data_IF_806463722264
#
_entry.id   IF_806463722264
#
_cell.length_a   1.000
_cell.length_b   1.000
_cell.length_c   1.000
_cell.angle_alpha   90.00
_cell.angle_beta   90.00
_cell.angle_gamma   90.00
#
_symmetry.space_group_name_H-M   'P 1'
#
loop_
_entity.id
_entity.type
_entity.pdbx_description
1 polymer ?
#
# COMPACT_ATOMS: atom_id res chain seq x y z
N UNK A 1 -15.06 -29.86 33.55
CA UNK A 1 -16.52 -29.59 33.85
C UNK A 1 -16.75 -28.51 33.45
N UNK A 2 -15.76 -27.08 33.31
CA UNK A 2 -16.00 -25.92 32.41
C UNK A 2 -15.96 -26.32 30.80
N UNK A 3 -15.03 -27.00 30.54
CA UNK A 3 -14.68 -26.96 29.27
C UNK A 3 -15.64 -27.99 28.57
N UNK A 4 -16.17 -28.84 29.16
CA UNK A 4 -17.25 -29.73 28.58
C UNK A 4 -18.73 -28.56 28.43
N UNK A 5 -19.20 -27.95 29.13
CA UNK A 5 -19.75 -26.79 29.37
C UNK A 5 -19.92 -26.14 28.27
N UNK A 6 -18.44 -25.06 27.83
CA UNK A 6 -18.46 -24.45 26.90
C UNK A 6 -18.56 -25.27 25.35
N UNK A 7 -18.23 -26.31 25.44
CA UNK A 7 -17.98 -27.11 23.81
C UNK A 7 -19.46 -27.30 23.63
N UNK A 8 -20.89 -27.62 24.82
CA UNK A 8 -22.18 -27.79 24.60
C UNK A 8 -22.61 -26.56 24.24
N UNK A 9 -22.54 -25.19 24.82
CA UNK A 9 -22.38 -23.75 24.19
C UNK A 9 -22.06 -23.57 22.80
N UNK A 10 -21.37 -24.05 22.24
CA UNK A 10 -21.39 -23.91 20.50
C UNK A 10 -22.28 -24.27 20.10
N UNK A 11 -22.96 -25.50 20.57
CA UNK A 11 -24.17 -26.04 19.88
C UNK A 11 -26.03 -25.27 20.04
N UNK A 12 -25.22 -24.38 20.84
CA UNK A 12 -26.64 -23.36 21.16
C UNK A 12 -26.70 -23.22 19.85
N UNK A 13 -28.27 -22.03 19.43
CA UNK A 13 -28.50 -21.07 18.64
C UNK A 13 -27.76 -20.01 19.08
N UNK A 14 -26.93 -19.11 18.26
CA UNK A 14 -26.89 -17.54 18.50
C UNK A 14 -27.56 -16.66 18.96
N UNK A 15 -27.08 -16.11 20.29
CA UNK A 15 -28.64 -14.83 20.78
C UNK A 15 -28.06 -14.06 19.98
N UNK A 16 -29.43 -14.08 18.84
CA UNK A 16 -29.76 -12.95 18.23
C UNK A 16 -29.99 -11.84 18.84
N UNK A 17 -28.95 -10.54 19.14
CA UNK A 17 -30.09 -9.20 20.07
C UNK A 17 -30.57 -8.35 18.92
N UNK A 18 -31.77 -8.29 18.69
CA UNK A 18 -31.97 -7.18 17.99
C UNK A 18 -31.96 -6.19 18.75
N UNK A 19 -30.56 -5.22 17.27
CA UNK A 19 -30.18 -4.14 17.84
C UNK A 19 -30.54 -3.06 17.44
N UNK A 20 -32.04 -3.04 16.81
CA UNK A 20 -33.38 -1.59 16.83
C UNK A 20 -34.03 -1.72 18.65
N UNK A 21 -33.49 -2.51 18.82
CA UNK A 21 -34.39 -2.50 20.11
C UNK A 21 -33.62 -2.81 21.73
N UNK A 22 -32.09 -1.89 21.47
CA UNK A 22 -31.19 -1.55 22.49
C UNK A 22 -31.38 -0.41 23.38
N UNK A 23 -31.92 -0.64 24.72
CA UNK A 23 -32.27 0.76 25.03
C UNK A 23 -30.95 1.71 25.30
N UNK A 24 -31.56 3.16 25.15
CA UNK A 24 -30.44 4.15 24.75
C UNK A 24 -29.41 4.05 23.52
N UNK A 25 -29.97 2.97 22.25
CA UNK A 25 -29.25 2.99 21.43
C UNK A 25 -29.72 4.38 20.47
N UNK A 26 -29.32 5.20 19.64
CA UNK A 26 -29.51 6.75 19.32
C UNK A 26 -29.51 5.73 17.79
N UNK A 27 -29.00 4.90 17.02
CA UNK A 27 -28.87 4.51 15.92
C UNK A 27 -27.79 2.90 15.79
N UNK A 28 -28.40 2.43 14.77
CA UNK A 28 -27.47 0.83 14.40
C UNK A 28 -27.32 1.37 12.97
N UNK A 29 -26.09 1.25 12.82
CA UNK A 29 -24.94 0.79 11.71
C UNK A 29 -25.50 0.13 11.13
N UNK A 30 -25.88 -0.28 10.02
CA UNK A 30 -25.63 -1.79 8.80
C UNK A 30 -25.03 -1.87 7.93
N UNK A 31 -23.74 -2.24 7.38
CA UNK A 31 -23.08 -2.55 6.38
C UNK A 31 -24.56 -3.40 5.43
N UNK A 32 -24.00 -2.87 4.18
CA UNK A 32 -24.79 -3.39 2.91
C UNK A 32 -26.27 -3.93 2.96
N UNK A 33 -26.87 -3.63 4.16
CA UNK A 33 -28.32 -4.16 4.65
C UNK A 33 -27.57 -5.75 4.99
N UNK A 34 -26.68 -6.06 5.52
CA UNK A 34 -26.37 -7.84 5.64
C UNK A 34 -26.41 -7.65 6.95
N UNK A 35 -25.67 -7.33 7.82
CA UNK A 35 -25.54 -6.92 9.63
C UNK A 35 -25.41 -6.03 9.71
N UNK A 36 -25.82 -6.06 11.37
CA UNK A 36 -25.70 -4.63 12.30
C UNK A 36 -24.12 -4.59 12.50
N UNK A 37 -23.20 -3.02 12.11
CA UNK A 37 -22.05 -2.86 12.66
C UNK A 37 -21.92 -3.39 14.35
N UNK A 38 -21.44 -4.23 14.96
CA UNK A 38 -21.28 -4.13 16.47
C UNK A 38 -20.63 -3.98 16.97
N UNK A 39 -19.40 -3.49 15.96
CA UNK A 39 -18.06 -2.68 15.98
C UNK A 39 -17.83 -1.33 16.13
N UNK A 40 -16.58 -0.69 16.75
CA UNK A 40 -16.50 0.53 16.45
C UNK A 40 -16.26 0.54 14.65
N UNK A 41 -17.38 1.73 14.10
CA UNK A 41 -17.52 2.22 13.08
C UNK A 41 -15.99 2.39 12.16
N UNK A 42 -15.74 2.75 12.54
CA UNK A 42 -14.12 3.76 12.35
C UNK A 42 -13.44 2.44 12.04
N UNK A 43 -13.20 1.78 12.85
CA UNK A 43 -12.27 0.11 12.80
C UNK A 43 -12.94 -0.31 11.66
N UNK A 44 -13.78 -0.65 11.71
CA UNK A 44 -14.54 -1.70 10.86
C UNK A 44 -14.30 -1.03 9.33
N UNK A 45 -14.67 0.53 9.20
CA UNK A 45 -14.83 1.01 7.86
C UNK A 45 -13.07 0.66 7.28
N UNK A 46 -12.15 1.17 7.96
CA UNK A 46 -10.71 1.08 8.14
C UNK A 46 -10.58 -0.28 7.53
N UNK A 47 -10.96 -1.47 8.83
CA UNK A 47 -10.80 -2.62 7.68
C UNK A 47 -10.99 -3.11 6.65
N UNK A 48 -12.02 -2.31 5.72
CA UNK A 48 -13.07 -2.87 4.70
C UNK A 48 -11.93 -1.88 4.10
N UNK A 49 -11.40 -0.70 3.96
CA UNK A 49 -10.93 -0.37 3.17
C UNK A 49 -9.12 -0.49 2.59
N UNK A 50 -8.71 -1.56 3.71
CA UNK A 50 -7.54 -2.02 3.74
C UNK A 50 -7.68 -3.26 3.25
N UNK A 51 -8.67 -4.07 3.31
CA UNK A 51 -8.99 -5.50 2.87
C UNK A 51 -8.89 -4.87 1.29
N UNK A 52 -10.11 -3.87 0.55
CA UNK A 52 -9.91 -3.10 -0.83
C UNK A 52 -8.73 -2.87 -1.22
N UNK A 53 -7.40 -2.38 -0.49
CA UNK A 53 -6.56 -1.98 -1.13
C UNK A 53 -5.46 -3.06 -0.67
N UNK A 54 -5.79 -4.06 -0.27
CA UNK A 54 -4.87 -4.88 -0.27
C UNK A 54 -5.12 -6.36 -1.31
N UNK A 55 -6.15 -6.17 -1.73
CA UNK A 55 -6.89 -6.69 -3.17
C UNK A 55 -6.73 -6.11 -4.45
N UNK A 56 -6.55 -5.39 -4.46
CA UNK A 56 -6.06 -4.12 -5.31
C UNK A 56 -4.71 -4.20 -5.67
N UNK A 57 -3.74 -4.33 -4.44
CA UNK A 57 -2.69 -4.37 -4.57
C UNK A 57 -1.99 -6.22 -5.00
N UNK A 58 -2.64 -7.05 -4.38
CA UNK A 58 -2.92 -8.36 -4.85
C UNK A 58 -3.02 -8.65 -6.69
N UNK A 59 -3.81 -8.02 -6.99
CA UNK A 59 -4.23 -7.78 -8.49
C UNK A 59 -3.47 -7.14 -9.68
N UNK A 60 -2.52 -6.50 -8.81
CA UNK A 60 -1.43 -5.45 -9.80
C UNK A 60 -0.80 -6.22 -10.70
N UNK A 61 -0.45 -6.11 -11.95
CA UNK A 61 -0.16 -6.76 -13.09
C UNK A 61 1.51 -7.12 -12.83
N UNK A 62 2.33 -5.66 -12.36
CA UNK A 62 3.42 -5.47 -12.06
C UNK A 62 4.26 -6.45 -11.07
N UNK A 63 3.28 -7.25 -10.37
CA UNK A 63 3.42 -7.96 -9.35
C UNK A 63 3.22 -9.53 -9.81
N UNK A 64 2.43 -9.97 -10.90
CA UNK A 64 2.16 -11.51 -11.27
C UNK A 64 3.66 -12.31 -11.08
N UNK A 65 4.83 -11.69 -11.53
CA UNK A 65 6.13 -12.60 -11.80
C UNK A 65 6.01 -12.79 -9.73
N UNK A 66 5.73 -12.06 -9.40
CA UNK A 66 6.02 -13.02 -7.93
C UNK A 66 4.96 -13.89 -7.36
N UNK A 67 3.74 -13.67 -7.41
CA UNK A 67 2.51 -14.47 -7.47
C UNK A 67 2.29 -15.97 -8.50
N UNK A 68 2.54 -15.61 -9.76
CA UNK A 68 2.55 -16.43 -10.44
C UNK A 68 3.71 -17.74 -10.13
N UNK A 69 4.70 -17.60 -9.09
CA UNK A 69 6.38 -18.30 -8.85
C UNK A 69 5.95 -18.58 -7.13
N UNK A 70 5.11 -17.86 -6.68
CA UNK A 70 4.96 -17.94 -4.99
C UNK A 70 3.38 -17.85 -4.68
N UNK A 71 2.81 -19.25 -3.70
CA UNK A 71 1.05 -18.98 -3.55
C UNK A 71 1.18 -17.86 -2.72
N UNK A 72 0.09 -17.46 -2.02
CA UNK A 72 0.05 -16.24 -1.71
C UNK A 72 0.42 -16.67 0.13
N UNK A 73 -0.18 -17.68 0.43
CA UNK A 73 0.36 -18.49 1.32
C UNK A 73 1.61 -18.72 1.47
N UNK A 74 1.85 -18.49 0.77
CA UNK A 74 3.77 -18.14 1.20
C UNK A 74 4.73 -17.08 1.67
N UNK A 75 3.70 -16.44 2.06
CA UNK A 75 4.36 -14.72 2.13
C UNK A 75 3.34 -14.71 3.69
N UNK A 76 4.56 -13.98 4.38
CA UNK A 76 4.05 -13.90 6.17
C UNK A 76 3.26 -12.35 5.96
N UNK A 77 2.36 -12.00 5.46
CA UNK A 77 1.61 -10.69 4.99
C UNK A 77 2.22 -9.88 6.37
N UNK A 78 1.39 -10.31 7.56
CA UNK A 78 1.82 -9.52 8.96
C UNK A 78 2.81 -8.95 9.21
N UNK A 79 4.08 -10.09 8.82
CA UNK A 79 5.51 -9.78 9.34
C UNK A 79 6.18 -8.28 7.94
N UNK A 80 5.43 -8.95 6.77
CA UNK A 80 5.76 -8.18 5.67
C UNK A 80 5.37 -7.04 5.69
N UNK A 81 4.29 -6.81 6.58
CA UNK A 81 3.85 -5.51 6.54
C UNK A 81 4.75 -4.60 7.53
N UNK A 82 4.72 -5.10 8.53
CA UNK A 82 5.67 -4.92 9.68
C UNK A 82 7.34 -4.34 9.15
N UNK A 83 7.80 -5.35 8.46
CA UNK A 83 9.16 -5.06 7.84
C UNK A 83 9.47 -3.91 6.84
N UNK A 84 8.27 -3.47 6.41
CA UNK A 84 8.34 -2.40 5.34
C UNK A 84 7.75 -1.23 6.29
N UNK A 85 7.16 -0.95 7.24
CA UNK A 85 7.26 -0.15 8.18
C UNK A 85 8.79 0.21 9.14
N UNK A 86 9.40 -0.93 9.30
CA UNK A 86 10.89 -0.91 9.74
C UNK A 86 11.72 -0.07 9.63
N UNK A 87 12.13 1.15 10.83
CA UNK A 87 13.12 2.19 10.63
C UNK A 87 14.57 1.32 11.17
N UNK A 88 15.67 0.82 10.28
CA UNK A 88 17.03 0.32 11.29
C UNK A 88 17.71 1.66 11.46
N UNK A 89 17.45 3.01 10.55
CA UNK A 89 17.91 4.18 11.39
C UNK A 89 17.84 4.56 12.61
N UNK A 90 18.56 5.38 13.27
CA UNK A 90 18.68 5.91 14.62
C UNK A 90 17.50 7.06 14.77
N UNK A 91 17.70 7.80 12.89
CA UNK A 91 16.42 8.87 13.41
C UNK A 91 15.63 8.54 12.79
N UNK A 92 14.35 9.26 13.55
CA UNK A 92 12.82 9.07 13.09
C UNK A 92 12.81 9.92 11.47
N UNK A 93 13.88 11.01 11.17
CA UNK A 93 13.17 11.74 10.08
C UNK A 93 14.85 11.35 9.44
N UNK A 94 15.16 10.55 8.56
CA UNK A 94 17.02 11.14 7.87
C UNK A 94 16.98 10.95 6.01
N UNK A 95 17.20 11.49 4.97
CA UNK A 95 17.59 11.07 3.89
C UNK A 95 17.94 9.73 4.11
N UNK A 96 18.96 8.77 4.71
CA UNK A 96 19.14 8.00 4.34
C UNK A 96 17.83 7.15 4.88
N UNK A 97 16.95 7.14 5.93
CA UNK A 97 15.75 6.92 6.01
C UNK A 97 14.94 6.80 4.71
N UNK A 98 14.75 8.38 4.40
CA UNK A 98 13.43 8.04 3.24
C UNK A 98 14.15 7.05 1.72
N UNK A 99 15.54 7.09 2.08
CA UNK A 99 16.42 6.45 0.95
C UNK A 99 16.03 4.92 0.70
N UNK A 100 16.33 4.17 1.90
CA UNK A 100 16.28 3.26 2.29
C UNK A 100 14.60 2.40 2.00
N UNK A 101 13.24 3.64 2.89
CA UNK A 101 11.76 3.22 2.29
C UNK A 101 11.67 3.22 1.03
N UNK A 102 12.32 4.23 0.03
CA UNK A 102 12.08 4.82 -0.99
C UNK A 102 12.16 3.22 -2.21
N UNK A 103 13.52 2.68 -1.87
CA UNK A 103 14.11 1.22 -2.05
C UNK A 103 13.04 0.16 -1.75
N UNK A 104 12.98 -0.04 -0.16
CA UNK A 104 11.94 -1.18 0.19
C UNK A 104 10.55 -0.94 -0.56
N UNK A 105 9.97 0.03 -0.70
CA UNK A 105 8.75 0.23 -1.65
C UNK A 105 8.57 0.20 -3.14
N UNK A 106 10.12 0.11 -3.74
CA UNK A 106 10.41 0.00 -4.97
C UNK A 106 10.55 -1.16 -5.75
N UNK A 107 11.32 -1.73 -4.60
CA UNK A 107 11.49 -3.49 -5.12
C UNK A 107 10.27 -4.10 -4.70
N UNK A 108 9.53 -4.16 -3.53
CA UNK A 108 8.20 -4.46 -3.18
C UNK A 108 7.60 -4.14 -4.84
N UNK A 109 6.90 -2.86 -5.10
CA UNK A 109 5.98 -2.99 -6.31
C UNK A 109 6.83 -3.29 -7.73
N UNK A 110 7.91 -3.60 -7.73
CA UNK A 110 8.52 -3.92 -9.15
C UNK A 110 9.07 -2.74 -10.33
N UNK A 111 8.84 -1.23 -9.19
CA UNK A 111 9.70 -0.41 -10.12
C UNK A 111 10.92 0.12 -9.81
N UNK A 112 11.69 -0.39 -9.42
CA UNK A 112 13.32 -0.27 -9.35
C UNK A 112 13.47 -0.09 -10.76
N UNK A 113 14.94 1.27 -11.09
CA UNK A 113 14.97 1.86 -12.06
C UNK A 113 15.59 1.09 -13.24
N UNK A 114 15.27 -0.31 -13.36
CA UNK A 114 15.45 -1.41 -14.44
C UNK A 114 14.89 -0.41 -15.60
N UNK A 115 15.81 -1.16 -16.57
CA UNK A 115 15.38 -0.79 -18.12
C UNK A 115 13.78 -0.80 -18.87
N UNK A 116 13.23 -1.87 -18.63
CA UNK A 116 11.63 -2.08 -18.96
C UNK A 116 10.89 -0.64 -17.81
N UNK A 117 11.06 -0.18 -16.64
CA UNK A 117 10.88 0.76 -15.72
C UNK A 117 11.45 2.12 -16.48
N UNK A 118 12.55 2.38 -17.30
CA UNK A 118 13.38 3.16 -17.20
C UNK A 118 13.04 3.69 -19.02
N UNK A 119 12.38 2.90 -20.37
CA UNK A 119 11.68 3.11 -20.90
C UNK A 119 10.27 3.39 -21.34
N UNK A 120 9.41 3.21 -20.08
CA UNK A 120 8.00 3.68 -20.07
C UNK A 120 8.55 5.55 -19.49
N UNK A 121 9.38 5.37 -18.77
CA UNK A 121 9.09 6.62 -17.96
C UNK A 121 9.93 8.20 -19.36
N UNK A 122 10.80 7.70 -20.19
CA UNK A 122 11.82 8.36 -21.24
C UNK A 122 11.28 7.09 -22.52
N UNK A 123 10.41 7.30 -23.07
CA UNK A 123 10.73 6.73 -24.50
C UNK A 123 11.33 6.80 -26.09
N UNK A 124 11.38 8.76 -25.57
CA UNK A 124 12.25 8.96 -27.19
C UNK A 124 14.13 9.04 -26.33
N UNK A 125 14.13 8.62 -24.99
CA UNK A 125 15.47 8.59 -24.78
C UNK A 125 16.16 7.10 -24.92
N UNK A 126 15.05 6.16 -24.49
CA UNK A 126 15.88 5.07 -24.46
C UNK A 126 15.13 3.98 -26.12
N UNK A 127 15.81 4.34 -27.22
CA UNK A 127 15.18 3.43 -28.80
C UNK A 127 14.94 2.11 -28.79
N UNK A 128 13.60 1.61 -29.41
CA UNK A 128 13.22 0.35 -29.13
C UNK A 128 12.68 -0.08 -27.80
N UNK A 129 12.51 0.42 -26.78
CA UNK A 129 12.17 0.04 -25.47
C UNK A 129 12.65 -1.09 -24.58
N UNK A 130 14.15 -1.60 -25.95
CA UNK A 130 14.70 -2.76 -24.97
C UNK A 130 16.09 -2.20 -24.63
N UNK A 131 16.11 -2.96 -23.17
CA UNK A 131 17.50 -2.57 -22.64
C UNK A 131 18.04 -4.09 -22.27
N UNK A 132 19.03 -3.86 -22.45
CA UNK A 132 19.96 -5.29 -22.01
C UNK A 132 20.30 -5.49 -20.19
N UNK A 133 19.87 -6.39 -19.83
CA UNK A 133 20.71 -6.39 -18.22
C UNK A 133 21.85 -6.24 -18.21
N UNK A 134 22.37 -5.12 -17.42
CA UNK A 134 23.66 -4.14 -17.59
C UNK A 134 24.71 -5.92 -16.55
N UNK A 135 24.22 -6.13 -16.14
CA UNK A 135 24.95 -7.18 -15.21
C UNK A 135 25.18 -8.66 -16.24
N UNK A 136 24.26 -8.85 -17.18
CA UNK A 136 24.50 -10.42 -17.72
C UNK A 136 24.68 -10.14 -19.12
N UNK A 137 23.89 -9.37 -19.46
CA UNK A 137 23.89 -8.81 -21.80
C UNK A 137 23.36 -9.75 -21.99
N UNK A 138 22.37 -10.50 -21.35
CA UNK A 138 21.71 -12.22 -21.80
C UNK A 138 20.26 -11.91 -21.83
N UNK A 139 19.47 -10.98 -21.14
CA UNK A 139 18.28 -10.92 -20.95
C UNK A 139 18.21 -9.43 -20.96
N UNK A 140 16.80 -9.24 -20.76
CA UNK A 140 15.87 -8.00 -20.84
C UNK A 140 16.52 -7.67 -19.84
N UNK A 141 16.49 -5.88 -19.22
CA UNK A 141 16.67 -5.61 -17.75
C UNK A 141 15.56 -5.22 -17.38
N UNK A 142 14.92 -5.90 -16.58
CA UNK A 142 13.79 -6.26 -15.98
C UNK A 142 14.00 -6.18 -13.94
N UNK A 143 12.99 -5.87 -13.37
CA UNK A 143 12.93 -5.89 -11.88
C UNK A 143 12.43 -7.28 -11.62
N UNK A 144 11.68 -8.26 -12.32
CA UNK A 144 11.79 -9.84 -12.35
C UNK A 144 13.01 -10.58 -12.21
N UNK A 145 14.12 -9.84 -13.38
CA UNK A 145 15.23 -10.22 -13.81
C UNK A 145 16.29 -10.11 -12.78
N UNK A 146 16.37 -9.21 -12.01
CA UNK A 146 17.24 -8.20 -10.66
C UNK A 146 17.27 -10.22 -9.70
N UNK A 147 16.54 -10.79 -9.42
CA UNK A 147 16.79 -11.86 -8.55
C UNK A 147 16.93 -12.84 -9.04
N UNK A 148 17.07 -13.14 -10.36
CA UNK A 148 17.25 -14.82 -10.70
C UNK A 148 18.44 -14.16 -11.77
N UNK A 149 19.48 -13.26 -12.08
CA UNK A 149 20.09 -12.87 -12.95
C UNK A 149 21.30 -14.21 -12.45
N UNK A 150 21.64 -14.72 -14.02
CA UNK A 150 22.64 -16.14 -13.74
C UNK A 150 24.24 -15.52 -13.64
N UNK A 151 24.75 -13.88 -13.78
CA UNK A 151 25.77 -13.36 -13.14
C UNK A 151 25.55 -12.98 -11.91
N UNK A 152 24.77 -13.12 -11.03
CA UNK A 152 24.27 -12.17 -9.78
C UNK A 152 24.08 -13.57 -8.85
N UNK A 153 23.97 -14.67 -9.56
CA UNK A 153 23.62 -15.94 -8.40
C UNK A 153 25.33 -16.23 -7.36
N UNK A 154 26.15 -16.22 -8.31
CA UNK A 154 27.08 -16.54 -7.17
C UNK A 154 27.77 -16.07 -6.49
N UNK A 155 27.58 -14.44 -6.36
CA UNK A 155 27.35 -13.36 -5.27
C UNK A 155 26.07 -13.92 -4.41
N UNK A 156 24.90 -14.00 -4.61
CA UNK A 156 23.63 -14.28 -3.54
C UNK A 156 23.89 -15.44 -3.28
N UNK A 157 24.61 -16.70 -3.45
CA UNK A 157 25.22 -17.73 -2.62
C UNK A 157 26.01 -17.92 -1.90
N UNK A 158 27.00 -16.50 -2.27
CA UNK A 158 28.27 -16.56 -1.18
C UNK A 158 27.46 -15.61 0.10
N UNK A 159 26.68 -14.87 -0.29
CA UNK A 159 25.82 -14.12 1.08
C UNK A 159 24.89 -15.47 1.96
N UNK A 160 24.51 -16.26 0.93
CA UNK A 160 23.38 -17.25 1.21
C UNK A 160 24.16 -17.94 2.58
N UNK A 161 25.78 -18.53 1.92
CA UNK A 161 26.46 -19.13 2.94
C UNK A 161 26.64 -18.67 4.61
N UNK A 162 27.21 -17.04 3.98
CA UNK A 162 27.47 -16.49 5.29
C UNK A 162 25.99 -16.18 6.13
N UNK A 163 25.02 -15.91 5.64
CA UNK A 163 23.60 -15.45 6.32
C UNK A 163 23.01 -17.55 7.03
N UNK A 164 23.42 -18.07 6.51
CA UNK A 164 22.70 -19.62 6.97
C UNK A 164 24.22 -19.48 8.68
N UNK A 165 25.49 -18.91 8.74
CA UNK A 165 26.02 -18.97 10.17
C UNK A 165 25.19 -17.85 11.25
N UNK A 166 24.92 -17.20 10.28
CA UNK A 166 24.49 -15.81 11.12
C UNK A 166 23.35 -16.38 11.59
N UNK A 167 21.97 -16.76 10.98
CA UNK A 167 21.17 -17.41 11.21
C UNK A 167 20.84 -18.34 12.48
N UNK A 168 21.96 -19.69 12.09
CA UNK A 168 22.06 -20.63 13.21
C UNK A 168 22.93 -19.34 14.76
N UNK A 169 23.66 -18.51 14.37
CA UNK A 169 23.97 -18.14 15.61
C UNK A 169 23.17 -17.22 16.43
N UNK A 170 22.12 -16.71 15.65
CA UNK A 170 20.96 -15.77 16.26
C UNK A 170 20.28 -17.13 16.74
N UNK A 171 19.89 -17.81 16.63
CA UNK A 171 19.10 -19.32 17.35
C UNK A 171 20.06 -19.42 18.67
N UNK A 172 21.52 -19.84 18.33
CA UNK A 172 21.63 -20.12 19.21
C UNK A 172 22.00 -19.09 20.62
N UNK A 173 22.19 -17.89 20.54
CA UNK A 173 22.16 -17.11 21.02
C UNK A 173 21.13 -16.34 21.98
N UNK A 174 19.93 -16.80 21.16
CA UNK A 174 18.34 -16.63 21.54
C UNK A 174 17.73 -17.46 22.03
N UNK A 175 17.86 -18.94 22.30
CA UNK A 175 17.18 -20.06 22.64
C UNK A 175 18.11 -21.22 23.21
N UNK A 176 17.51 -21.99 24.17
CA UNK A 176 18.24 -23.38 24.59
C UNK A 176 17.74 -24.40 23.78
N UNK A 177 17.93 -24.29 22.54
CA UNK A 177 17.86 -25.50 21.98
C UNK A 177 19.50 -25.84 21.73
N UNK A 178 19.93 -27.26 21.71
CA UNK A 178 20.66 -27.87 20.97
C UNK A 178 21.58 -27.55 19.73
N UNK A 179 22.74 -27.47 19.67
CA UNK A 179 23.01 -26.44 18.47
C UNK A 179 23.03 -27.25 17.38
N UNK A 180 23.18 -28.50 17.40
CA UNK A 180 22.97 -29.88 16.65
C UNK A 180 21.64 -30.01 16.02
N UNK A 181 20.69 -29.79 16.71
CA UNK A 181 19.48 -29.49 16.22
C UNK A 181 19.21 -28.45 15.22
N UNK A 182 19.41 -26.97 15.75
CA UNK A 182 19.35 -25.90 14.92
C UNK A 182 20.53 -25.61 13.79
N UNK A 183 21.40 -26.44 13.86
CA UNK A 183 22.49 -26.74 12.63
C UNK A 183 21.59 -27.40 11.64
N UNK A 184 20.98 -28.86 11.85
CA UNK A 184 20.10 -29.32 10.96
C UNK A 184 19.18 -28.52 10.18
N UNK A 185 17.99 -28.07 10.81
CA UNK A 185 16.81 -27.39 10.51
C UNK A 185 17.28 -26.57 9.87
N UNK A 186 18.43 -25.64 9.98
CA UNK A 186 19.07 -24.53 9.21
C UNK A 186 19.62 -24.89 7.78
N UNK A 187 19.96 -26.21 7.94
CA UNK A 187 20.94 -27.30 7.02
C UNK A 187 20.26 -27.35 5.94
N UNK A 188 18.49 -27.65 6.26
CA UNK A 188 17.36 -28.04 5.49
C UNK A 188 16.69 -26.67 5.05
N UNK A 189 17.06 -25.58 5.58
CA UNK A 189 15.90 -24.73 4.90
C UNK A 189 16.54 -23.95 3.62
N UNK A 190 15.38 -24.18 2.89
CA UNK A 190 15.40 -23.65 1.39
C UNK A 190 15.40 -22.38 0.74
N UNK A 191 15.46 -21.45 2.07
CA UNK A 191 15.86 -20.23 1.64
C UNK A 191 17.21 -20.06 1.42
N UNK A 192 18.19 -20.68 2.43
CA UNK A 192 19.18 -21.12 2.63
C UNK A 192 20.08 -22.14 1.66
N UNK A 193 19.50 -22.70 0.69
CA UNK A 193 20.03 -23.53 0.06
C UNK A 193 20.47 -22.80 -1.11
N UNK A 194 22.07 -23.44 -1.71
CA UNK A 194 22.17 -22.78 -3.07
C UNK A 194 21.92 -22.71 -4.22
N UNK A 195 21.33 -21.46 -4.99
CA UNK A 195 20.64 -21.16 -6.32
C UNK A 195 21.17 -22.01 -7.30
N UNK A 196 20.87 -22.39 -7.42
CA UNK A 196 21.21 -23.36 -9.36
C UNK A 196 20.21 -23.35 -10.09
N UNK A 197 20.73 -23.46 -11.76
CA UNK A 197 19.86 -22.88 -12.98
C UNK A 197 18.59 -24.27 -12.70
N UNK A 198 18.43 -25.11 -11.65
CA UNK A 198 17.22 -25.93 -11.59
C UNK A 198 15.74 -25.43 -10.37
N UNK A 199 16.41 -24.39 -9.70
CA UNK A 199 15.82 -23.97 -8.62
C UNK A 199 15.36 -22.74 -8.58
N UNK A 200 16.46 -22.08 -9.56
CA UNK A 200 16.59 -20.19 -9.20
C UNK A 200 15.03 -19.60 -9.56
N UNK A 201 14.12 -20.38 -10.24
CA UNK A 201 12.88 -19.30 -10.67
C UNK A 201 12.39 -19.45 -9.34
N UNK A 202 12.14 -20.52 -8.81
CA UNK A 202 11.32 -20.80 -7.35
C UNK A 202 12.27 -20.72 -6.33
N UNK A 203 13.18 -20.35 -6.37
CA UNK A 203 13.96 -20.42 -4.93
C UNK A 203 13.42 -18.84 -4.12
N UNK A 204 12.89 -19.21 -2.93
CA UNK A 204 12.39 -18.32 -2.02
C UNK A 204 13.51 -17.15 -1.33
N UNK A 205 14.36 -17.31 -1.62
CA UNK A 205 15.06 -15.66 -1.40
C UNK A 205 14.29 -14.62 -2.56
N UNK A 206 13.82 -14.78 -3.92
CA UNK A 206 13.12 -14.14 -4.55
C UNK A 206 12.08 -13.08 -4.08
N UNK A 207 11.51 -13.57 -3.42
CA UNK A 207 10.56 -12.64 -1.98
C UNK A 207 11.27 -12.23 -1.27
N UNK A 208 12.34 -12.40 -0.83
CA UNK A 208 13.80 -11.74 0.54
C UNK A 208 13.56 -10.50 -0.52
N UNK A 209 14.29 -10.62 -1.63
CA UNK A 209 14.93 -9.80 -2.53
C UNK A 209 14.11 -8.79 -3.06
N UNK A 210 12.75 -8.85 -3.32
CA UNK A 210 11.05 -8.04 -3.24
C UNK A 210 10.97 -7.26 -1.95
N UNK A 211 11.50 -7.56 -0.99
CA UNK A 211 11.14 -7.25 0.56
C UNK A 211 9.70 -8.04 1.64
N UNK A 212 9.38 -9.03 1.07
CA UNK A 212 8.75 -10.35 1.33
C UNK A 212 8.99 -11.23 2.21
N UNK A 213 8.55 -11.48 3.27
CA UNK A 213 8.71 -12.18 4.40
C UNK A 213 8.15 -13.53 4.15
N UNK A 214 9.25 -14.53 3.88
CA UNK A 214 8.30 -15.83 3.62
C UNK A 214 8.22 -16.67 5.01
N UNK A 215 7.16 -16.97 4.58
CA UNK A 215 6.24 -17.81 6.00
C UNK A 215 7.29 -19.10 6.31
N UNK A 216 7.65 -19.77 5.66
CA UNK A 216 8.22 -20.52 5.98
C UNK A 216 9.67 -20.21 7.05
N UNK A 217 10.29 -19.07 6.68
CA UNK A 217 11.19 -18.24 7.33
C UNK A 217 10.65 -17.77 9.06
N UNK A 218 9.73 -17.65 8.49
CA UNK A 218 8.93 -17.45 10.45
C UNK A 218 8.35 -18.40 10.77
N UNK A 219 8.19 -19.40 9.92
CA UNK A 219 7.61 -20.90 10.71
C UNK A 219 8.64 -21.57 11.44
N UNK A 220 9.74 -21.31 10.68
CA UNK A 220 11.54 -21.98 11.31
C UNK A 220 11.94 -21.29 12.42
N UNK A 221 11.40 -19.90 12.36
CA UNK A 221 12.18 -19.38 13.57
C UNK A 221 11.00 -19.34 14.98
N UNK A 222 9.97 -19.43 14.49
CA UNK A 222 8.74 -19.74 15.30
C UNK A 222 8.79 -21.11 16.57
N UNK A 223 9.08 -22.04 15.71
CA UNK A 223 9.59 -23.42 15.82
C UNK A 223 10.59 -23.24 16.88
N UNK A 224 12.03 -22.47 17.27
CA UNK A 224 12.49 -22.78 18.25
C UNK A 224 11.91 -21.18 18.89
N UNK A 225 11.44 -20.83 19.01
CA UNK A 225 11.37 -19.35 19.75
C UNK A 225 10.01 -19.60 20.71
N UNK A 226 9.42 -20.34 20.47
CA UNK A 226 7.73 -20.33 21.34
C UNK A 226 7.23 -19.09 21.60
N UNK A 227 7.36 -18.10 20.91
CA UNK A 227 7.66 -16.29 21.15
C UNK A 227 7.33 -15.57 20.05
N UNK A 228 6.13 -15.20 19.20
CA UNK A 228 5.98 -14.31 18.02
C UNK A 228 7.16 -12.96 18.32
N UNK A 229 7.10 -12.35 19.65
CA UNK A 229 7.90 -11.44 19.73
C UNK A 229 9.47 -11.24 19.63
N UNK A 230 10.08 -12.92 20.06
CA UNK A 230 11.15 -12.85 19.81
C UNK A 230 11.60 -13.42 18.56
N UNK A 231 10.61 -14.20 17.82
CA UNK A 231 10.98 -14.61 16.51
C UNK A 231 11.32 -13.71 15.56
N UNK A 232 10.17 -12.29 15.67
CA UNK A 232 10.07 -10.99 15.01
C UNK A 232 11.85 -10.47 15.49
N UNK A 233 12.11 -10.44 16.36
CA UNK A 233 13.56 -10.13 17.04
C UNK A 233 14.65 -10.67 15.97
N UNK A 234 14.49 -11.96 15.93
CA UNK A 234 15.48 -12.33 14.97
C UNK A 234 15.30 -12.65 13.65
N UNK A 235 14.17 -12.64 12.91
CA UNK A 235 14.27 -12.39 11.82
C UNK A 235 14.26 -10.53 11.32
N UNK A 236 13.99 -9.72 12.47
CA UNK A 236 14.83 -8.13 11.60
C UNK A 236 15.95 -8.14 11.82
N UNK A 237 16.87 -8.68 12.82
CA UNK A 237 18.24 -8.74 12.75
C UNK A 237 19.02 -9.84 11.50
N UNK A 238 18.28 -10.62 11.23
CA UNK A 238 18.65 -11.55 9.85
C UNK A 238 18.34 -10.43 8.98
N UNK A 239 17.17 -10.12 8.67
CA UNK A 239 16.60 -9.31 7.36
C UNK A 239 17.65 -7.74 7.20
N UNK A 240 17.41 -6.91 8.15
CA UNK A 240 18.73 -6.20 8.34
C UNK A 240 20.17 -6.05 8.03
N UNK A 241 21.00 -7.53 7.92
CA UNK A 241 22.11 -7.66 7.91
C UNK A 241 22.03 -8.18 6.20
N UNK A 242 21.07 -9.31 6.05
CA UNK A 242 20.63 -9.60 4.61
C UNK A 242 20.47 -8.77 3.70
N UNK A 243 19.58 -7.91 3.84
CA UNK A 243 19.12 -6.47 3.30
C UNK A 243 20.93 -5.81 2.98
N UNK A 244 21.36 -5.94 3.92
CA UNK A 244 22.39 -4.92 3.98
C UNK A 244 23.43 -5.25 2.69
N UNK A 245 23.77 -6.74 3.17
CA UNK A 245 24.07 -7.36 2.25
C UNK A 245 24.18 -7.18 0.68
N UNK A 246 23.04 -7.58 0.54
CA UNK A 246 22.34 -8.16 -0.84
C UNK A 246 22.29 -7.15 -1.37
N UNK A 247 22.28 -5.85 -0.73
CA UNK A 247 21.59 -4.50 -1.60
C UNK A 247 22.83 -4.10 -2.19
N UNK A 248 23.92 -3.97 -1.29
CA UNK A 248 25.37 -3.17 -1.47
C UNK A 248 25.85 -4.03 -2.52
N UNK A 249 25.45 -5.27 -3.07
CA UNK A 249 26.58 -5.97 -3.50
C UNK A 249 25.55 -5.86 -5.33
N UNK A 250 24.34 -6.27 -4.84
CA UNK A 250 23.44 -6.19 -6.28
C UNK A 250 23.03 -4.83 -6.99
N UNK A 251 22.79 -3.72 -6.10
CA UNK A 251 22.28 -2.50 -6.49
C UNK A 251 23.29 -1.67 -7.09
N UNK A 252 24.25 -1.40 -6.35
CA UNK A 252 25.16 -0.05 -6.28
C UNK A 252 25.83 -1.55 -7.68
N UNK A 253 25.73 -2.35 -7.95
CA UNK A 253 26.59 -2.82 -9.17
C UNK A 253 25.48 -2.81 -10.34
N UNK A 254 24.39 -3.03 -10.75
CA UNK A 254 23.44 -2.86 -11.76
C UNK A 254 22.99 -1.05 -11.57
N UNK A 255 23.21 -0.28 -11.11
CA UNK A 255 22.83 1.06 -11.09
C UNK A 255 24.47 1.35 -11.91
N UNK A 256 25.12 1.05 -12.14
CA UNK A 256 26.94 1.37 -12.20
C UNK A 256 26.98 1.04 -13.36
N UNK A 257 26.68 -0.20 -13.51
CA UNK A 257 26.48 -0.81 -14.79
C UNK A 257 25.94 -0.29 -15.70
N UNK A 258 24.78 0.06 -15.40
CA UNK A 258 23.29 0.92 -16.31
C UNK A 258 23.93 2.39 -16.67
N UNK A 259 24.45 2.96 -15.72
CA UNK A 259 25.21 4.50 -15.84
C UNK A 259 26.27 4.26 -16.80
N UNK A 260 27.04 3.49 -17.24
CA UNK A 260 28.04 2.98 -18.17
C UNK A 260 27.38 2.89 -19.48
N UNK A 261 26.72 2.27 -19.56
CA UNK A 261 25.72 2.06 -20.50
C UNK A 261 24.90 3.08 -21.20
N UNK A 262 24.60 3.76 -20.52
CA UNK A 262 23.61 5.53 -21.08
C UNK A 262 24.33 6.35 -21.21
N UNK A 263 25.81 6.04 -20.63
CA UNK A 263 27.18 7.21 -21.53
C UNK A 263 27.66 6.50 -22.70
N UNK A 264 27.69 5.32 -22.85
CA UNK A 264 28.31 4.97 -24.08
C UNK A 264 26.86 5.49 -25.33
N UNK A 265 25.68 5.28 -24.84
CA UNK A 265 24.60 5.76 -25.69
C UNK A 265 24.08 7.09 -25.77
N UNK A 266 25.24 8.09 -25.17
CA UNK A 266 24.76 9.65 -25.31
C UNK A 266 23.80 9.71 -24.68
N UNK A 267 23.27 9.24 -23.34
CA UNK A 267 21.94 9.39 -22.86
C UNK A 267 22.98 9.64 -21.38
N UNK A 268 22.27 11.66 -21.27
CA UNK A 268 22.77 11.88 -19.77
C UNK A 268 21.70 12.45 -19.07
N UNK A 269 21.94 12.56 -17.64
CA UNK A 269 21.00 13.20 -16.66
C UNK A 269 20.44 14.37 -17.15
N UNK A 270 21.30 15.52 -18.38
CA UNK A 270 20.47 16.82 -18.76
C UNK A 270 19.43 16.17 -19.34
N UNK A 271 20.05 15.33 -20.39
CA UNK A 271 18.35 15.02 -21.09
C UNK A 271 17.38 14.47 -20.87
N UNK A 272 17.38 13.60 -19.29
CA UNK A 272 16.45 13.31 -18.75
C UNK A 272 15.48 14.07 -18.24
N UNK A 273 16.28 14.99 -17.35
CA UNK A 273 15.68 16.39 -17.09
C UNK A 273 15.18 17.42 -18.21
N UNK A 274 15.74 17.57 -19.35
CA UNK A 274 15.03 18.41 -20.40
C UNK A 274 13.65 17.30 -21.16
N UNK A 275 13.81 15.98 -20.77
CA UNK A 275 12.18 15.23 -21.19
C UNK A 275 11.73 15.44 -20.23
N UNK A 276 11.71 15.51 -19.00
CA UNK A 276 10.56 15.86 -18.12
C UNK A 276 9.97 17.25 -17.92
N UNK A 277 10.91 18.43 -18.33
CA UNK A 277 10.41 19.83 -19.08
C UNK A 277 9.87 19.47 -20.26
N UNK A 278 10.01 19.00 -21.20
CA UNK A 278 9.22 19.24 -22.22
C UNK A 278 7.67 18.57 -22.20
N UNK A 279 7.45 17.48 -21.09
CA UNK A 279 6.54 16.84 -21.62
C UNK A 279 4.97 17.89 -20.89
N UNK A 280 4.21 18.09 -22.14
CA UNK A 280 3.39 19.22 -21.45
C UNK A 280 2.66 18.73 -19.93
N UNK A 281 2.31 20.20 -19.62
CA UNK A 281 2.13 19.83 -17.98
C UNK A 281 0.33 19.68 -18.83
N UNK A 282 -0.42 18.05 -18.49
CA UNK A 282 -1.65 18.23 -18.82
C UNK A 282 -2.42 19.51 -18.32
N UNK A 283 -2.96 20.50 -18.66
CA UNK A 283 -4.13 21.44 -18.02
C UNK A 283 -4.81 20.73 -17.36
N UNK A 284 -4.99 21.31 -16.01
CA UNK A 284 -6.18 20.08 -15.11
C UNK A 284 -7.51 21.85 -15.91
N UNK A 285 -7.63 21.97 -16.89
CA UNK A 285 -8.93 22.25 -17.20
C UNK A 285 -10.21 21.31 -17.87
N UNK A 286 -10.49 20.52 -16.24
CA UNK A 286 -12.07 20.16 -16.99
C UNK A 286 -12.71 21.32 -16.83
N UNK A 287 -13.28 21.99 -18.14
CA UNK A 287 -14.39 22.86 -18.08
C UNK A 287 -15.40 22.27 -17.04
N UNK A 288 -15.53 22.63 -15.59
CA UNK A 288 -17.09 22.45 -15.07
C UNK A 288 -17.79 23.10 -15.98
N UNK A 289 -18.78 22.25 -16.80
CA UNK A 289 -20.45 22.69 -17.36
C UNK A 289 -21.17 22.79 -15.73
N UNK A 290 -21.09 24.07 -15.65
CA UNK A 290 -22.43 24.62 -15.21
C UNK A 290 -23.45 24.98 -15.84
N UNK A 291 -24.35 24.78 -15.94
CA UNK A 291 -25.69 25.11 -16.31
C UNK A 291 -25.99 26.57 -16.15
N UNK A 292 -26.07 27.71 -17.32
CA UNK A 292 -26.86 29.16 -17.08
C UNK A 292 -27.75 29.50 -16.60
N UNK A 293 -28.01 30.61 -15.74
CA UNK A 293 -28.09 31.74 -16.58
C UNK A 293 -28.06 32.94 -15.47
N UNK A 294 -27.10 34.07 -15.68
CA UNK A 294 -28.14 35.71 -15.80
C UNK A 294 -26.79 36.90 -15.63
N UNK A 295 -27.32 38.17 -16.44
CA UNK A 295 -26.60 38.62 -16.55
C UNK A 295 -25.74 40.01 -16.40
N UNK A 296 -24.32 40.40 -16.57
CA UNK A 296 -23.86 41.80 -16.19
C UNK A 296 -23.95 42.81 -15.23
N UNK A 297 -22.51 43.02 -14.82
CA UNK A 297 -22.01 44.73 -14.89
C UNK A 297 -20.67 44.70 -14.66
N UNK A 298 -19.91 45.14 -15.73
CA UNK A 298 -19.04 45.70 -15.99
C UNK A 298 -18.43 46.89 -15.30
N UNK A 299 -17.30 46.37 -14.30
CA UNK A 299 -16.78 47.86 -14.26
C UNK A 299 -15.04 47.34 -14.09
N UNK A 300 -14.56 48.37 -15.31
CA UNK A 300 -13.25 48.70 -15.93
C UNK A 300 -12.15 49.30 -14.74
N UNK A 301 -10.85 48.91 -14.67
CA UNK A 301 -9.91 50.00 -14.61
C UNK A 301 -8.74 48.69 -14.75
N UNK A 302 -7.99 48.52 -15.59
CA UNK A 302 -6.08 49.57 -16.40
C UNK A 302 -5.52 50.37 -15.73
N UNK A 303 -4.42 49.65 -15.37
CA UNK A 303 -2.92 50.02 -15.27
C UNK A 303 -2.59 49.73 -13.95
N UNK A 304 -1.11 49.71 -14.00
CA UNK A 304 0.00 49.73 -15.07
C UNK A 304 1.16 48.52 -14.78
N UNK A 305 2.04 48.49 -15.98
CA UNK A 305 2.95 48.22 -16.00
C UNK A 305 4.72 49.12 -15.00
N UNK A 306 5.32 48.71 -14.48
CA UNK A 306 6.80 48.97 -15.29
C UNK A 306 8.16 48.08 -14.77
N UNK A 307 9.02 47.59 -15.27
CA UNK A 307 10.33 46.98 -14.89
C UNK A 307 11.01 47.86 -14.27
N UNK A 308 11.72 47.57 -13.47
CA UNK A 308 13.38 47.78 -13.54
C UNK A 308 14.28 46.81 -13.34
N UNK A 309 14.83 46.31 -13.98
CA UNK A 309 16.45 45.39 -13.51
C UNK A 309 17.41 46.56 -12.33
N UNK A 310 18.03 45.36 -11.89
CA UNK A 310 19.38 45.61 -11.43
C UNK A 310 20.05 44.40 -10.81
N UNK A 311 20.86 44.41 -12.13
CA UNK A 311 22.23 43.09 -11.76
C UNK A 311 23.51 43.45 -10.48
N UNK A 312 23.31 42.62 -9.55
CA UNK A 312 24.24 42.60 -8.83
C UNK A 312 24.96 40.96 -8.18
N UNK A 313 25.85 40.88 -9.34
CA UNK A 313 27.00 39.87 -8.49
C UNK A 313 27.41 39.67 -7.59
N UNK A 314 27.11 39.29 -6.65
CA UNK A 314 28.61 38.91 -5.17
C UNK A 314 28.36 37.48 -4.99
N UNK A 315 29.84 36.98 -5.08
CA UNK A 315 29.52 35.42 -3.75
C UNK A 315 29.56 35.62 -2.66
N UNK A 316 28.91 34.62 -1.85
CA UNK A 316 29.32 34.11 -0.87
C UNK A 316 28.12 33.05 -0.01
N UNK A 317 28.33 31.78 0.23
CA UNK A 317 28.49 31.02 1.04
C UNK A 317 26.87 30.79 1.37
N UNK A 318 26.32 29.59 1.26
CA UNK A 318 24.92 28.83 1.92
C UNK A 318 24.75 29.26 3.35
N UNK A 319 23.47 29.48 3.99
CA UNK A 319 22.38 28.34 4.14
C UNK A 319 21.10 28.43 4.18
N UNK A 320 20.44 27.15 4.55
CA UNK A 320 19.24 26.71 4.78
C UNK A 320 18.03 27.72 5.03
N UNK A 321 17.14 27.84 3.91
CA UNK A 321 16.06 28.09 4.48
C UNK A 321 14.55 27.15 3.66
N UNK A 322 14.15 26.47 4.69
CA UNK A 322 12.98 25.92 4.17
C UNK A 322 11.57 26.24 3.66
N UNK A 323 11.17 25.77 2.05
CA UNK A 323 9.65 26.09 1.49
C UNK A 323 9.23 24.64 1.66
N UNK A 324 8.78 24.07 2.26
CA UNK A 324 7.76 22.53 1.67
C UNK A 324 7.16 22.97 1.00
N UNK A 325 7.44 22.93 -0.75
CA UNK A 325 6.81 22.97 -1.61
C UNK A 325 6.20 21.53 -1.50
N UNK A 326 5.04 20.95 -1.14
CA UNK A 326 4.08 20.15 -1.66
C UNK A 326 4.67 19.58 -3.04
N UNK A 327 5.66 18.62 -3.55
CA UNK A 327 5.45 18.06 -4.28
C UNK A 327 4.54 16.99 -4.70
N UNK A 328 3.44 17.44 -5.28
CA UNK A 328 2.16 16.37 -5.64
C UNK A 328 2.75 15.30 -6.72
N UNK A 329 3.64 13.98 -5.67
CA UNK A 329 3.99 12.87 -6.27
C UNK A 329 3.21 12.34 -7.63
N UNK A 330 3.79 11.94 -8.60
CA UNK A 330 3.67 11.79 -9.87
C UNK A 330 2.86 10.59 -9.88
N UNK A 331 2.35 9.60 -9.15
CA UNK A 331 1.47 8.45 -8.96
C UNK A 331 -0.34 8.97 -9.20
N UNK A 332 0.20 10.37 -8.72
CA UNK A 332 -1.54 11.07 -9.07
C UNK A 332 -2.31 10.93 -10.33
N UNK A 333 -1.63 11.14 -11.41
CA UNK A 333 -1.67 11.20 -12.67
C UNK A 333 -1.48 9.88 -13.94
N UNK A 334 -1.48 8.36 -13.31
CA UNK A 334 -1.31 7.50 -13.64
C UNK A 334 -2.91 7.30 -14.40
N UNK A 335 -2.92 7.40 -15.57
CA UNK A 335 -4.11 6.77 -16.39
C UNK A 335 -5.10 5.59 -15.66
N UNK A 336 -5.80 5.13 -15.51
CA UNK A 336 -6.29 4.30 -14.95
C UNK A 336 -6.14 3.15 -15.89
N UNK A 337 -5.97 2.10 -14.91
CA UNK A 337 -5.96 0.74 -15.78
C UNK A 337 -7.33 0.04 -16.06
N UNK A 338 -7.83 0.35 -17.42
CA UNK A 338 -9.29 -0.30 -17.71
C UNK A 338 -9.05 -1.54 -16.92
N UNK A 339 -9.98 -1.50 -15.84
CA UNK A 339 -10.43 -2.70 -15.46
C UNK A 339 -11.10 -3.91 -16.09
N UNK A 340 -10.96 -5.37 -16.54
CA UNK A 340 -11.94 -6.19 -16.69
C UNK A 340 -13.14 -6.23 -16.45
N UNK A 341 -14.59 -5.75 -17.25
CA UNK A 341 -15.96 -5.57 -16.60
C UNK A 341 -16.73 -7.05 -16.03
N UNK A 342 -16.14 -7.87 -15.62
CA UNK A 342 -16.51 -9.19 -15.38
C UNK A 342 -17.18 -9.68 -13.52
N UNK A 343 -16.45 -8.31 -12.48
CA UNK A 343 -17.64 -8.59 -11.40
C UNK A 343 -18.64 -7.09 -10.99
N UNK A 344 -19.66 -7.74 -10.99
CA UNK A 344 -20.42 -6.44 -10.47
C UNK A 344 -20.34 -5.52 -9.02
N UNK A 345 -19.34 -4.44 -9.44
CA UNK A 345 -19.57 -3.32 -8.83
C UNK A 345 -20.64 -3.28 -8.02
N UNK A 346 -21.19 -4.26 -6.77
CA UNK A 346 -22.11 -3.76 -5.94
C UNK A 346 -21.77 -2.38 -5.07
N UNK A 347 -22.15 -1.59 -5.42
CA UNK A 347 -21.96 -0.36 -4.08
C UNK A 347 -22.34 -0.73 -2.79
N UNK A 348 -21.09 -0.58 -1.97
CA UNK A 348 -21.65 -1.10 -1.26
C UNK A 348 -22.08 0.28 0.35
N UNK A 349 -22.95 0.15 0.84
CA UNK A 349 -23.35 0.93 1.84
C UNK A 349 -22.85 1.04 3.49
N UNK A 350 -22.71 2.10 3.28
CA UNK A 350 -23.01 2.16 5.25
C UNK A 350 -24.52 2.33 5.48
N UNK A 351 -25.43 2.25 6.51
CA UNK A 351 -26.97 2.20 6.54
C UNK A 351 -26.82 2.42 7.67
N UNK A 352 -27.20 4.11 7.93
CA UNK A 352 -27.77 4.09 9.88
C UNK A 352 -29.10 4.41 9.98
N UNK A 353 -29.21 3.53 10.72
CA UNK A 353 -30.88 3.00 11.21
C UNK A 353 -31.15 3.49 12.35
N UNK A 354 -31.67 4.97 12.51
CA UNK A 354 -32.47 5.57 13.80
C UNK A 354 -33.29 4.80 14.69
N UNK A 355 -33.05 4.47 15.60
CA UNK A 355 -34.52 4.01 16.65
C UNK A 355 -35.23 5.06 16.70
N UNK A 356 -36.43 5.04 16.24
CA UNK A 356 -37.17 6.28 16.96
C UNK A 356 -37.97 6.25 18.49
N UNK A 357 -37.43 5.78 18.93
CA UNK A 357 -37.78 4.90 20.17
C UNK A 357 -38.34 6.18 21.57
N UNK A 358 -37.54 7.83 21.06
CA UNK A 358 -37.78 8.73 21.82
C UNK A 358 -38.99 9.76 21.20
N UNK A 359 -38.84 9.79 20.18
CA UNK A 359 -39.78 10.64 19.31
C UNK A 359 -41.07 11.03 19.34
N UNK A 360 -42.11 11.16 20.37
CA UNK A 360 -43.44 11.74 20.00
C UNK A 360 -43.13 13.12 19.17
N UNK A 361 -42.85 13.01 17.81
CA UNK A 361 -42.35 14.85 17.63
C UNK A 361 -42.15 14.74 16.20
N UNK A 362 -41.86 15.53 15.12
CA UNK A 362 -41.54 15.57 13.95
C UNK A 362 -40.14 16.48 14.16
N UNK A 363 -39.27 15.95 13.53
CA UNK A 363 -37.63 16.32 14.07
C UNK A 363 -37.38 17.90 13.85
N UNK A 364 -38.26 18.83 13.15
CA UNK A 364 -38.37 20.11 13.21
C UNK A 364 -38.29 20.58 14.26
N UNK A 365 -38.97 20.06 15.47
CA UNK A 365 -38.88 20.55 17.11
C UNK A 365 -37.93 20.84 17.53
N UNK A 366 -37.00 19.39 17.38
CA UNK A 366 -35.96 18.83 18.57
C UNK A 366 -34.52 19.53 17.87
N UNK A 367 -34.41 19.91 16.97
CA UNK A 367 -33.03 20.89 16.37
C UNK A 367 -32.67 22.22 17.19
N UNK A 368 -33.62 22.59 18.01
CA UNK A 368 -33.39 23.76 19.31
C UNK A 368 -32.54 23.50 20.01
N UNK A 369 -31.29 22.36 20.07
CA UNK A 369 -30.38 22.77 21.14
C UNK A 369 -29.52 22.72 20.36
N UNK A 370 -28.43 24.00 20.62
CA UNK A 370 -26.74 23.99 19.92
C UNK A 370 -25.86 23.11 21.04
N UNK A 371 -25.57 21.86 20.62
CA UNK A 371 -24.77 21.34 21.26
C UNK A 371 -24.40 20.04 20.65
N UNK A 372 -23.78 20.03 19.13
CA UNK A 372 -23.29 19.60 18.61
C UNK A 372 -23.41 17.38 18.54
N UNK A 373 -23.94 17.30 17.84
CA UNK A 373 -23.99 16.00 16.99
C UNK A 373 -23.51 16.42 15.27
N UNK A 374 -22.04 17.48 15.86
CA UNK A 374 -21.26 17.26 14.72
C UNK A 374 -21.17 15.72 14.09
N UNK A 375 -21.33 15.43 13.08
CA UNK A 375 -20.41 13.76 12.80
C UNK A 375 -19.95 15.12 11.48
N UNK A 376 -18.29 15.21 11.75
CA UNK A 376 -17.99 16.21 11.14
C UNK A 376 -17.47 14.93 9.65
N UNK A 377 -18.62 15.38 9.12
CA UNK A 377 -18.68 14.30 7.86
C UNK A 377 -17.40 15.01 7.03
N UNK A 378 -17.05 16.08 6.75
CA UNK A 378 -15.64 16.74 5.99
C UNK A 378 -14.80 15.40 6.61
N UNK A 379 -14.54 15.61 8.22
CA UNK A 379 -13.23 14.42 8.35
C UNK A 379 -13.68 12.89 7.97
N UNK A 380 -14.82 12.88 8.22
CA UNK A 380 -15.30 11.24 7.66
C UNK A 380 -14.97 11.24 6.63
N UNK A 381 -15.16 11.87 5.40
CA UNK A 381 -15.21 11.92 4.29
C UNK A 381 -13.50 12.18 3.29
N UNK A 382 -12.59 13.21 4.06
CA UNK A 382 -11.29 13.47 4.63
C UNK A 382 -10.90 11.84 4.69
N UNK A 383 -10.85 10.93 5.58
CA UNK A 383 -10.40 9.67 6.20
C UNK A 383 -10.71 8.45 4.99
N UNK A 384 -12.01 8.68 4.45
CA UNK A 384 -11.63 7.31 3.43
C UNK A 384 -11.24 7.86 2.23
N UNK A 385 -10.50 7.36 1.40
CA UNK A 385 -9.71 7.28 0.22
C UNK A 385 -11.31 7.38 -0.70
N UNK A 386 -11.04 8.75 -1.61
CA UNK A 386 -11.50 8.98 -2.74
C UNK A 386 -12.13 8.06 -3.99
N UNK A 387 -12.22 6.85 -3.31
CA UNK A 387 -12.14 5.80 -3.91
C UNK A 387 -12.52 4.51 -4.10
N UNK A 388 -13.78 4.86 -2.50
CA UNK A 388 -15.03 3.78 -2.65
C UNK A 388 -15.99 4.28 -3.05
N UNK A 389 -16.86 3.51 -3.70
CA UNK A 389 -18.23 4.55 -3.75
C UNK A 389 -19.15 3.96 -2.42
N UNK A 390 -18.66 4.08 -1.54
CA UNK A 390 -19.41 3.94 -0.36
C UNK A 390 -20.21 5.22 0.10
N UNK A 391 -21.35 5.29 -0.41
CA UNK A 391 -22.33 6.49 -0.31
C UNK A 391 -23.32 5.88 0.80
N UNK A 392 -22.99 6.96 1.62
CA UNK A 392 -23.82 6.73 3.33
C UNK A 392 -25.36 6.96 3.17
N UNK A 393 -26.32 6.53 3.03
CA UNK A 393 -27.92 6.07 3.13
C UNK A 393 -28.07 6.44 4.69
N UNK A 394 -28.81 7.40 5.06
CA UNK A 394 -29.65 7.65 6.62
C UNK A 394 -30.80 7.59 6.11
N UNK A 395 -31.36 5.98 6.47
CA UNK A 395 -32.98 5.67 6.50
C UNK A 395 -33.42 6.24 7.15
N UNK A 396 -34.65 6.97 7.19
CA UNK A 396 -35.26 7.25 8.27
C UNK A 396 -36.74 6.40 8.59
N UNK A 397 -36.71 5.39 9.20
CA UNK A 397 -37.96 4.64 9.35
C UNK A 397 -38.91 5.85 9.46
N UNK A 398 -39.92 5.36 8.41
CA UNK A 398 -41.34 6.45 8.78
C UNK A 398 -42.43 5.16 9.11
N UNK A 399 -42.86 4.88 10.21
CA UNK A 399 -43.77 4.27 10.71
C UNK A 399 -45.09 4.29 9.37
N UNK A 400 -45.44 3.77 8.88
CA UNK A 400 -46.70 3.64 8.22
C UNK A 400 -48.14 3.15 8.80
N UNK A 401 -47.99 3.48 10.18
CA UNK A 401 -49.69 2.83 10.65
C UNK A 401 -50.50 3.42 10.17
N UNK A 402 -51.53 3.56 9.20
CA UNK A 402 -53.05 3.61 8.74
C UNK A 402 -53.75 2.31 8.72
N UNK A 403 -54.48 1.98 9.51
CA UNK A 403 -55.47 1.41 9.19
C UNK A 403 -57.21 1.75 9.32
N UNK A 404 -57.49 1.42 8.29
CA UNK A 404 -58.53 1.67 7.18
C UNK A 404 -58.25 2.48 6.40
N UNK A 405 -59.02 2.03 5.47
CA UNK A 405 -60.00 3.34 4.15
C UNK A 405 -59.29 3.16 2.85
N UNK A 406 -59.91 2.38 1.66
CA UNK A 406 -60.51 2.64 0.45
C UNK A 406 -59.47 2.54 -0.58
N UNK A 407 -59.13 1.57 -1.52
CA UNK A 407 -58.60 1.76 -2.95
C UNK A 407 -59.75 2.53 -4.30
N UNK A 408 -59.53 2.49 -5.11
CA UNK A 408 -58.20 3.11 -5.83
C UNK A 408 -58.85 4.32 -6.70
N UNK A 409 -58.29 5.64 -7.39
CA UNK A 409 -58.34 6.01 -8.72
C UNK A 409 -57.44 7.27 -8.98
N UNK A 410 -56.58 7.75 -10.01
CA UNK A 410 -56.27 7.21 -11.36
C UNK A 410 -55.69 7.77 -12.04
N UNK A 411 -55.00 7.03 -13.40
CA UNK A 411 -54.06 7.60 -13.99
C UNK A 411 -54.37 9.17 -14.21
N UNK A 412 -52.88 9.69 -14.48
CA UNK A 412 -52.34 10.56 -15.40
C UNK A 412 -50.89 11.08 -14.79
#
# INVERSE_FOLDING_TARGET
MADGLANIARQLAPYEINPTNLPGSLMTPIWASIAPIDRDIRKFCHNITDVYTFDQFLDNPSLSPIFDRFPLSSIHWPLTRAWLHFNSTPDVCSSTKSSQNAFKIKALNHILPCGDVLTKHYPDLYPNNYISCPVCNNHQDTNEHLGICSNLIPVINKILVEHKRILQRLLEENTSYDPILISQSVDQFELLLPISDSNSYYHPIYLIIHQLVSQDFYNLVRSFTFNDKLARSIIWEFLTSFHEHIYQQIWPTHCSLLKLWEQRNGITPKRKRDFRRKKPKKSRDHPLIQPTARPRIASSSQHGTQNSSHLRARMTFSPSDGISRHSTHPWTSATLSARPPHLPQLPMWLILCTCNFLHSGGWLSSVRHPSSFELDIDNFSSSLPSRLPVMLIVLLNKRQDDPFGLLPRGWV
#
